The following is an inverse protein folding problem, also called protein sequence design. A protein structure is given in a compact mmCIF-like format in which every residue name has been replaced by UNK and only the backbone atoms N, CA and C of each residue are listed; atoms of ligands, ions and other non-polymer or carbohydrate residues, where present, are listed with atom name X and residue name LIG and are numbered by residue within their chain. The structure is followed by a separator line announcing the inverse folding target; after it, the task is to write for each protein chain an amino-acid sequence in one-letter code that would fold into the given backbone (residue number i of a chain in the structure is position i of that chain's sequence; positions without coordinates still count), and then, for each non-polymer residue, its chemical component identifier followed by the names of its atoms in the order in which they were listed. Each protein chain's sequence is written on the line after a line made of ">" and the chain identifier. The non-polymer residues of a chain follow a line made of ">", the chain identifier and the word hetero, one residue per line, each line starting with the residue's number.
data_IF_796273635913
#
_entry.id   IF_796273635913
#
_cell.length_a   1.000
_cell.length_b   1.000
_cell.length_c   1.000
_cell.angle_alpha   90.00
_cell.angle_beta   90.00
_cell.angle_gamma   90.00
#
_symmetry.space_group_name_H-M   'P 1'
#
loop_
_entity.id
_entity.type
_entity.pdbx_description
1 polymer ?
#
# COMPACT_ATOMS: atom_id res chain seq x y z
N UNK A 1 3.83 2.15 -6.46
CA UNK A 1 5.17 2.35 -5.79
C UNK A 1 5.89 1.00 -6.34
N UNK A 2 6.93 1.32 -6.55
CA UNK A 2 8.61 0.55 -6.53
C UNK A 2 9.14 0.34 -5.36
N UNK A 3 9.21 -0.95 -5.19
CA UNK A 3 10.00 -2.03 -4.60
C UNK A 3 11.26 -2.61 -4.89
N UNK A 4 11.96 -3.22 -4.10
CA UNK A 4 13.11 -4.62 -4.49
C UNK A 4 12.58 -5.39 -3.46
N UNK A 5 12.36 -6.70 -4.31
CA UNK A 5 12.45 -7.80 -3.58
C UNK A 5 13.41 -8.28 -2.20
N UNK A 6 13.44 -8.83 -1.44
CA UNK A 6 14.59 -9.32 -0.73
C UNK A 6 13.53 -10.36 0.58
N UNK A 7 14.42 -11.60 0.21
CA UNK A 7 13.44 -12.72 1.33
C UNK A 7 11.87 -12.81 1.24
N UNK A 8 11.17 -12.43 0.08
CA UNK A 8 9.81 -11.83 0.15
C UNK A 8 9.36 -11.10 0.87
N UNK A 9 10.04 -10.37 0.84
CA UNK A 9 9.57 -8.78 1.46
C UNK A 9 9.72 -7.25 0.73
N UNK A 10 9.01 -6.30 0.91
CA UNK A 10 9.72 -4.83 0.06
C UNK A 10 9.41 -4.32 1.38
N UNK A 11 10.23 -3.19 1.23
CA UNK A 11 10.33 -2.17 2.11
C UNK A 11 9.68 -0.95 1.47
N UNK A 12 9.49 -0.11 1.96
CA UNK A 12 8.46 1.54 1.59
C UNK A 12 8.74 2.10 2.05
N UNK A 13 9.85 2.98 2.69
CA UNK A 13 10.17 3.68 3.35
C UNK A 13 10.36 2.76 4.30
N UNK A 14 10.17 3.38 5.96
CA UNK A 14 9.97 2.36 7.19
C UNK A 14 9.36 1.48 7.34
N UNK A 15 8.35 1.12 6.05
CA UNK A 15 7.29 0.23 6.24
C UNK A 15 8.36 -1.25 5.83
N UNK A 16 7.96 -2.53 6.40
CA UNK A 16 8.18 -3.50 5.73
C UNK A 16 7.11 -4.45 5.77
N UNK A 17 6.95 -5.20 4.52
CA UNK A 17 6.14 -5.50 4.10
C UNK A 17 6.16 -7.02 3.77
N UNK A 18 5.62 -8.31 3.77
CA UNK A 18 5.65 -9.07 3.61
C UNK A 18 5.12 -9.96 2.37
N UNK A 19 5.55 -9.97 1.14
CA UNK A 19 4.45 -10.62 0.20
C UNK A 19 4.85 -11.81 -0.16
N UNK A 20 5.43 -12.75 0.43
CA UNK A 20 5.82 -13.90 -0.04
C UNK A 20 4.55 -14.98 -0.12
N UNK A 21 3.71 -14.42 0.65
CA UNK A 21 2.22 -15.09 0.27
C UNK A 21 1.68 -15.05 -1.27
N UNK A 22 1.28 -13.53 -1.79
CA UNK A 22 1.27 -13.04 -3.11
C UNK A 22 2.38 -13.13 -4.17
N UNK A 23 3.55 -13.77 -3.84
CA UNK A 23 4.48 -14.02 -4.66
C UNK A 23 4.62 -15.78 -5.32
N UNK A 24 4.43 -16.50 -4.39
CA UNK A 24 4.27 -18.30 -3.91
C UNK A 24 5.38 -18.63 -4.74
N UNK A 25 5.20 -18.88 -5.62
CA UNK A 25 6.43 -19.84 -6.62
C UNK A 25 7.19 -19.08 -7.21
N UNK A 26 6.87 -17.48 -7.33
CA UNK A 26 7.57 -16.84 -8.13
C UNK A 26 8.46 -16.00 -7.12
N UNK A 27 8.65 -16.19 -5.54
CA UNK A 27 9.39 -15.63 -4.89
C UNK A 27 11.02 -15.58 -5.08
N UNK A 28 11.44 -17.33 -5.76
CA UNK A 28 12.82 -16.68 -5.84
C UNK A 28 12.86 -16.25 -7.37
N UNK A 29 12.14 -15.84 -8.12
CA UNK A 29 12.74 -15.66 -9.45
C UNK A 29 12.41 -13.76 -9.13
N UNK A 30 11.72 -13.13 -8.33
CA UNK A 30 11.68 -11.82 -7.77
C UNK A 30 12.82 -11.35 -7.17
N UNK A 31 14.04 -12.63 -6.12
CA UNK A 31 14.50 -11.87 -5.15
C UNK A 31 15.51 -10.78 -6.27
N UNK A 32 15.51 -9.85 -5.31
CA UNK A 32 16.73 -8.63 -6.05
C UNK A 32 15.98 -8.18 -6.48
N UNK A 33 15.23 -8.28 -7.10
CA UNK A 33 14.48 -7.50 -8.40
C UNK A 33 13.35 -6.51 -7.70
N UNK A 34 13.26 -5.41 -9.14
CA UNK A 34 12.04 -4.28 -8.37
C UNK A 34 10.62 -4.95 -9.04
N UNK A 35 9.76 -4.59 -8.19
CA UNK A 35 8.53 -5.02 -8.45
C UNK A 35 7.23 -3.45 -8.03
N UNK A 36 6.48 -3.60 -8.77
CA UNK A 36 5.05 -2.35 -8.77
C UNK A 36 4.45 -3.21 -7.55
N UNK A 37 4.29 -2.63 -6.66
CA UNK A 37 3.12 -2.71 -5.52
C UNK A 37 1.68 -1.89 -5.82
N UNK A 38 0.93 -2.12 -5.45
CA UNK A 38 -0.46 -1.41 -6.07
C UNK A 38 -1.73 -1.80 -5.33
N UNK A 39 -2.52 -0.91 -4.76
CA UNK A 39 -3.52 -1.30 -4.42
C UNK A 39 -5.11 -0.28 -4.38
N UNK A 40 -6.34 -0.66 -4.48
CA UNK A 40 -7.49 0.16 -4.80
C UNK A 40 -7.89 1.13 -3.56
N UNK A 41 -7.45 2.71 -4.12
CA UNK A 41 -7.86 3.35 -2.77
C UNK A 41 -9.28 2.73 -2.29
N UNK A 42 -10.08 2.10 -2.61
CA UNK A 42 -11.52 1.89 -1.71
C UNK A 42 -11.44 0.55 -0.88
N UNK A 43 -10.19 0.32 -0.99
CA UNK A 43 -10.26 -1.40 -0.26
C UNK A 43 -9.04 -1.49 1.03
N UNK A 44 -8.70 -0.05 1.75
CA UNK A 44 -7.85 -0.20 2.94
C UNK A 44 -8.73 -0.18 3.81
N UNK A 45 -8.36 -0.31 4.94
CA UNK A 45 -9.09 -0.08 6.23
C UNK A 45 -8.43 0.68 6.94
N UNK A 46 -8.90 1.64 7.81
CA UNK A 46 -7.98 2.46 8.76
C UNK A 46 -7.71 1.46 10.23
N UNK A 47 -6.35 1.35 10.49
CA UNK A 47 -6.09 0.65 11.78
C UNK A 47 -5.75 -0.45 11.08
N UNK A 48 -5.69 -1.40 12.21
CA UNK A 48 -4.78 -2.73 11.81
C UNK A 48 -6.02 -3.74 11.58
N UNK A 49 -5.41 -5.06 10.87
CA UNK A 49 -6.81 -6.03 10.38
C UNK A 49 -5.63 -7.28 9.94
N UNK A 50 -6.42 -8.33 10.59
CA UNK A 50 -6.07 -9.40 10.21
C UNK A 50 -5.98 -9.68 8.28
N UNK A 51 -4.91 -10.85 8.33
CA UNK A 51 -4.54 -10.85 6.97
C UNK A 51 -4.23 -9.87 5.97
N UNK A 52 -3.84 -8.72 6.45
CA UNK A 52 -3.76 -7.40 5.97
C UNK A 52 -2.04 -6.98 5.66
N UNK A 53 -1.63 -5.94 4.94
CA UNK A 53 -0.32 -5.06 5.10
C UNK A 53 -0.61 -3.78 5.84
N UNK A 54 0.24 -3.74 6.75
CA UNK A 54 -0.02 -2.67 7.62
C UNK A 54 1.22 -1.68 7.20
N UNK A 55 0.61 -0.46 6.73
CA UNK A 55 1.15 0.47 6.43
C UNK A 55 0.95 1.82 6.92
N UNK A 56 2.46 2.70 7.47
CA UNK A 56 2.48 3.96 8.58
C UNK A 56 2.20 5.00 7.44
N UNK A 57 1.73 6.15 7.42
CA UNK A 57 2.10 7.23 6.05
C UNK A 57 1.60 8.75 7.21
N UNK A 58 1.97 9.78 6.31
CA UNK A 58 1.67 11.30 6.55
C UNK A 58 0.63 11.74 5.84
N UNK A 59 -0.45 11.87 6.17
CA UNK A 59 -1.48 12.39 5.58
C UNK A 59 -1.42 14.26 5.05
N UNK A 60 -1.42 14.16 3.92
CA UNK A 60 -0.83 15.73 3.13
C UNK A 60 -2.10 16.34 2.91
N UNK A 61 -3.11 15.85 2.35
CA UNK A 61 -4.06 16.50 1.92
C UNK A 61 -5.59 15.71 2.08
N UNK A 62 -6.64 16.37 2.39
CA UNK A 62 -7.63 15.20 2.37
C UNK A 62 -8.78 16.47 1.09
N UNK A 63 -9.86 15.27 0.46
CA UNK A 63 -10.51 16.26 -0.19
C UNK A 63 -12.09 15.02 0.31
N UNK A 64 -13.19 16.39 0.03
CA UNK A 64 -14.30 15.84 0.49
C UNK A 64 -14.80 15.72 -1.24
N UNK A 65 -15.43 14.47 -0.83
CA UNK A 65 -16.37 14.46 -2.60
C UNK A 65 -17.58 13.48 -2.22
N UNK A 66 -18.68 14.26 -1.88
CA UNK A 66 -20.31 13.94 -1.76
C UNK A 66 -20.09 12.73 -0.60
N UNK A 67 -20.17 11.70 -0.97
CA UNK A 67 -20.66 10.18 0.22
C UNK A 67 -18.76 9.76 0.43
N UNK A 68 -17.53 9.97 -0.49
CA UNK A 68 -16.06 9.75 -0.20
C UNK A 68 -15.50 10.55 -0.17
N UNK A 69 -14.30 10.30 1.16
CA UNK A 69 -13.24 11.24 0.96
C UNK A 69 -12.19 11.08 0.04
N UNK A 70 -11.30 11.48 -0.72
CA UNK A 70 -10.01 10.93 -0.66
C UNK A 70 -9.12 11.42 0.00
N UNK A 71 -8.23 10.72 0.61
CA UNK A 71 -6.90 11.44 1.29
C UNK A 71 -5.59 10.76 0.77
N UNK A 72 -5.00 11.85 0.83
CA UNK A 72 -3.97 12.31 -0.15
C UNK A 72 -2.70 12.01 1.04
N UNK A 73 -1.58 10.47 0.63
CA UNK A 73 -0.69 10.25 1.74
C UNK A 73 0.56 10.34 1.41
N UNK A 74 1.68 10.61 2.05
CA UNK A 74 2.76 10.21 1.79
C UNK A 74 3.60 9.14 2.56
N UNK A 75 4.36 8.12 1.87
CA UNK A 75 4.54 7.06 2.37
C UNK A 75 6.47 6.91 2.01
N UNK A 76 6.73 8.27 2.96
CA UNK A 76 8.10 8.55 2.49
C UNK A 76 8.69 8.69 1.27
N UNK A 77 8.06 9.96 0.12
CA UNK A 77 8.04 10.51 -0.80
C UNK A 77 7.22 9.60 -1.91
N UNK A 78 6.67 8.41 -1.55
CA UNK A 78 5.58 7.84 -2.53
C UNK A 78 4.10 8.49 -2.20
N UNK A 79 3.24 8.59 -3.01
CA UNK A 79 2.14 9.31 -3.21
C UNK A 79 1.42 8.57 -3.15
N UNK A 80 -0.12 8.18 -2.10
CA UNK A 80 -0.95 7.01 -2.62
C UNK A 80 -2.64 8.35 -2.40
N UNK A 81 -3.50 7.63 -2.73
CA UNK A 81 -4.70 8.13 -2.64
C UNK A 81 -5.52 7.19 -1.79
N UNK A 82 -5.86 7.34 -0.30
CA UNK A 82 -7.08 6.33 0.04
C UNK A 82 -8.74 7.12 -0.14
N UNK A 83 -9.45 6.13 -0.21
CA UNK A 83 -10.61 6.51 -0.16
C UNK A 83 -11.39 5.54 1.40
N UNK A 84 -12.09 6.89 2.33
CA UNK A 84 -12.50 6.22 3.47
C UNK A 84 -13.95 7.04 3.02
N UNK A 85 -14.54 6.91 4.65
CA UNK A 85 -15.49 7.42 4.88
C UNK A 85 -16.01 8.69 5.35
N UNK A 86 -16.08 9.79 5.13
CA UNK A 86 -16.47 11.03 5.37
C UNK A 86 -16.41 11.17 7.14
N UNK A 87 -16.93 10.55 7.88
CA UNK A 87 -16.83 10.16 8.76
C UNK A 87 -15.69 9.91 9.67
N UNK A 88 -14.72 9.25 9.06
CA UNK A 88 -13.49 8.85 9.60
C UNK A 88 -12.48 9.29 8.95
N UNK A 89 -12.42 10.49 8.24
CA UNK A 89 -11.39 11.44 7.83
C UNK A 89 -10.11 11.69 8.84
N UNK A 90 -9.30 11.56 8.20
CA UNK A 90 -8.24 12.14 9.47
C UNK A 90 -7.56 13.14 8.94
N UNK A 91 -7.14 13.68 10.43
CA UNK A 91 -6.67 15.29 9.78
C UNK A 91 -5.26 15.48 8.88
N UNK A 92 -5.30 16.78 8.57
CA UNK A 92 -4.02 17.28 7.43
C UNK A 92 -3.04 17.45 8.56
N UNK A 93 -1.72 16.52 7.96
CA UNK A 93 -0.76 16.57 8.97
C UNK A 93 -0.56 15.89 9.85
N UNK A 94 -1.55 14.74 10.10
CA UNK A 94 -1.39 13.80 10.69
C UNK A 94 -0.89 12.40 10.75
N UNK A 95 -0.38 11.86 11.46
CA UNK A 95 0.16 10.20 10.93
C UNK A 95 -0.94 9.32 11.43
N UNK A 96 -0.89 8.75 10.08
CA UNK A 96 -1.97 7.17 10.43
C UNK A 96 -1.25 5.96 9.78
N UNK A 97 -2.12 4.60 10.28
CA UNK A 97 -2.07 3.53 9.96
C UNK A 97 -2.79 3.09 8.92
N UNK A 98 -2.55 2.52 8.08
CA UNK A 98 -3.93 1.73 7.63
C UNK A 98 -3.58 0.11 7.16
N UNK A 99 -4.34 -0.39 6.60
CA UNK A 99 -3.85 -1.51 5.93
C UNK A 99 -4.71 -2.09 4.62
N UNK A 100 -4.19 -3.06 3.96
CA UNK A 100 -4.57 -3.14 2.66
C UNK A 100 -4.70 -5.07 2.88
N UNK A 101 -6.12 -5.50 2.53
CA UNK A 101 -6.18 -7.01 2.85
C UNK A 101 -5.07 -7.44 1.64
N UNK A 102 -4.95 -8.89 1.71
CA UNK A 102 -3.48 -9.30 0.89
C UNK A 102 -4.75 -9.93 -0.38
N UNK A 103 -5.58 -9.74 -0.56
CA UNK A 103 -6.74 -10.11 -1.69
C UNK A 103 -6.74 -8.79 -2.45
N UNK A 104 -6.17 -8.06 -1.30
CA UNK A 104 -6.37 -6.28 -2.74
C UNK A 104 -5.22 -5.18 -2.87
N UNK A 105 -4.51 -6.54 -2.65
CA UNK A 105 -2.55 -6.11 -2.79
C UNK A 105 -2.56 -6.91 -4.85
N UNK A 106 -2.24 -5.85 -5.46
CA UNK A 106 -1.40 -5.82 -6.83
C UNK A 106 0.10 -6.23 -6.99
N UNK A 107 0.40 -6.76 -7.49
CA UNK A 107 2.10 -7.13 -7.77
C UNK A 107 2.59 -7.18 -9.08
N UNK A 108 3.12 -6.21 -9.69
CA UNK A 108 3.51 -6.29 -11.07
C UNK A 108 5.43 -6.59 -11.17
N UNK A 109 5.71 -6.55 -12.49
CA UNK A 109 6.77 -6.66 -12.68
C UNK A 109 7.48 -5.49 -13.19
N UNK A 110 8.55 -5.05 -12.44
CA UNK A 110 8.87 -4.08 -12.12
C UNK A 110 9.76 -3.34 -14.20
N UNK A 111 9.86 -4.48 -14.88
CA UNK A 111 10.00 -4.30 -16.41
C UNK A 111 9.34 -4.33 -17.71
N UNK A 112 8.60 -5.30 -16.96
CA UNK A 112 7.31 -5.22 -18.03
C UNK A 112 5.84 -4.91 -17.94
N UNK A 113 5.87 -4.69 -16.33
CA UNK A 113 4.85 -4.15 -16.08
C UNK A 113 3.34 -5.22 -16.32
N UNK A 114 3.71 -6.48 -16.28
CA UNK A 114 2.60 -7.42 -15.98
C UNK A 114 2.65 -7.99 -14.60
N UNK A 115 1.17 -8.45 -14.35
CA UNK A 115 0.75 -8.54 -13.18
C UNK A 115 1.51 -9.93 -13.15
N UNK A 116 2.20 -9.89 -11.45
CA UNK A 116 2.99 -11.23 -11.00
C UNK A 116 1.55 -12.54 -10.96
#
# INVERSE_FOLDING_TARGET
>A
VRAVVKKGKITIGKNTLDISSKLGDKASKYEGKEIVFGFRPEAIVLGESSDSLLIKASVELTELLGDNTNVYVDIQGERAILKVNPHDTPEMDSDISFSIPMESVYLFDGETEKRI
#
